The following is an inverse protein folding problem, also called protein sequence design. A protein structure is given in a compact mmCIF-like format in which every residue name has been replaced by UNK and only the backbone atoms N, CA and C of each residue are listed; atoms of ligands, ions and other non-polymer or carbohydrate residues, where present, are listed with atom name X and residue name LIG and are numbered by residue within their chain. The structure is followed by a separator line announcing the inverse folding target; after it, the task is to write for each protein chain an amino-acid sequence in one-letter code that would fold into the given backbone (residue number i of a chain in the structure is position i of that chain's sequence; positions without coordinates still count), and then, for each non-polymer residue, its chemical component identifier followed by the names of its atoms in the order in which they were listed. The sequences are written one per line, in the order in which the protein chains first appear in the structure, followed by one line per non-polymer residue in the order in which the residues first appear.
data_IF_329953091685
#
_entry.id   IF_329953091685
#
_cell.length_a   1.000
_cell.length_b   1.000
_cell.length_c   1.000
_cell.angle_alpha   90.00
_cell.angle_beta   90.00
_cell.angle_gamma   90.00
#
_symmetry.space_group_name_H-M   'P 1'
#
loop_
_entity.id
_entity.type
_entity.pdbx_description
1 polymer ?
#
# COMPACT_ATOMS: atom_id res chain seq x y z
N UNK A 1 -9.73 49.83 1.79
CA UNK A 1 -10.45 49.00 0.17
C UNK A 1 -9.76 47.66 0.40
N UNK A 2 -10.13 46.77 1.07
CA UNK A 2 -9.77 45.34 1.24
C UNK A 2 -10.62 44.46 0.47
N UNK A 3 -10.42 44.70 -0.82
CA UNK A 3 -10.92 43.74 -2.02
C UNK A 3 -9.76 43.00 -3.05
N UNK A 4 -8.81 42.60 -2.04
CA UNK A 4 -7.70 41.67 -2.85
C UNK A 4 -7.77 40.37 -2.30
N UNK A 5 -8.50 40.12 -1.32
CA UNK A 5 -8.34 38.47 -0.07
C UNK A 5 -9.21 37.52 -0.87
N UNK A 6 -10.01 37.69 -1.56
CA UNK A 6 -11.27 36.68 -1.52
C UNK A 6 -11.41 35.79 -2.44
N UNK A 7 -9.96 35.59 -3.41
CA UNK A 7 -9.85 35.29 -4.17
C UNK A 7 -8.52 33.55 -4.47
N UNK A 8 -8.58 33.20 -3.37
CA UNK A 8 -7.43 32.14 -2.89
C UNK A 8 -8.48 31.27 -2.15
N UNK A 9 -8.66 29.77 -2.73
CA UNK A 9 -9.12 29.08 -1.52
C UNK A 9 -8.05 28.43 -0.25
N UNK A 10 -8.64 29.11 0.80
CA UNK A 10 -7.92 29.32 1.99
C UNK A 10 -7.84 28.04 2.60
N UNK A 11 -8.62 27.27 2.27
CA UNK A 11 -8.66 25.64 3.07
C UNK A 11 -8.72 24.84 1.88
N UNK A 12 -7.73 23.51 1.83
CA UNK A 12 -7.99 22.41 1.32
C UNK A 12 -8.15 21.31 1.86
N UNK A 13 -9.21 21.00 1.92
CA UNK A 13 -9.83 19.50 2.71
C UNK A 13 -9.46 18.39 1.47
N UNK A 14 -8.77 17.67 2.54
CA UNK A 14 -8.50 16.22 2.39
C UNK A 14 -9.44 14.83 3.01
N UNK A 15 -10.71 14.54 2.36
CA UNK A 15 -11.18 13.50 3.24
C UNK A 15 -10.54 11.90 2.71
N UNK A 16 -10.41 11.17 3.44
CA UNK A 16 -10.07 9.62 3.60
C UNK A 16 -10.60 9.26 4.63
N UNK A 17 -10.82 7.41 3.95
CA UNK A 17 -11.80 6.39 4.92
C UNK A 17 -11.64 5.50 3.73
N UNK A 18 -12.56 4.76 4.30
CA UNK A 18 -12.44 3.08 4.07
C UNK A 18 -14.13 3.56 3.10
N UNK A 19 -14.15 2.26 2.18
CA UNK A 19 -14.84 2.57 1.40
C UNK A 19 -16.80 2.46 1.96
N UNK A 20 -16.69 2.21 3.00
CA UNK A 20 -17.94 2.66 3.78
C UNK A 20 -18.34 4.03 4.29
N UNK A 21 -17.00 4.84 3.75
CA UNK A 21 -17.34 6.47 4.30
C UNK A 21 -18.04 6.76 2.76
N UNK A 22 -18.09 6.20 1.60
CA UNK A 22 -18.72 6.79 0.67
C UNK A 22 -20.05 6.46 0.74
N UNK A 23 -20.25 5.61 0.93
CA UNK A 23 -21.59 4.67 1.04
C UNK A 23 -22.60 6.08 1.90
N UNK A 24 -21.53 6.40 3.43
CA UNK A 24 -22.20 7.09 3.69
C UNK A 24 -22.13 9.03 3.70
N UNK A 25 -21.19 8.69 2.35
CA UNK A 25 -21.49 10.21 2.32
C UNK A 25 -22.19 10.08 0.99
N UNK A 26 -22.93 9.58 0.54
CA UNK A 26 -24.07 9.30 -0.52
C UNK A 26 -25.71 9.41 -0.15
N UNK A 27 -25.39 9.47 1.41
CA UNK A 27 -26.57 9.98 1.96
C UNK A 27 -27.38 11.55 1.95
N UNK A 28 -28.73 11.51 2.08
CA UNK A 28 -28.76 12.43 1.82
C UNK A 28 -28.82 13.83 2.44
N UNK A 29 -28.72 13.80 3.30
CA UNK A 29 -28.03 14.91 4.79
C UNK A 29 -26.63 15.22 4.46
N UNK A 30 -25.85 14.35 3.54
CA UNK A 30 -24.57 14.86 3.29
C UNK A 30 -24.38 15.30 2.18
N UNK A 31 -25.76 15.21 1.35
CA UNK A 31 -24.99 16.19 0.18
C UNK A 31 -25.00 17.85 -0.33
N UNK A 32 -25.54 18.35 0.16
CA UNK A 32 -24.63 19.59 0.37
C UNK A 32 -23.03 19.51 0.11
N UNK A 33 -22.43 18.51 0.95
CA UNK A 33 -21.09 18.37 1.12
C UNK A 33 -20.09 17.86 0.14
N UNK A 34 -21.19 16.86 -0.62
CA UNK A 34 -20.44 15.82 -1.73
C UNK A 34 -21.21 16.78 -3.20
N UNK A 35 -21.42 17.93 -3.13
CA UNK A 35 -21.22 18.42 -4.27
C UNK A 35 -20.28 19.58 -4.42
N UNK A 36 -19.55 19.93 -3.14
CA UNK A 36 -18.30 20.10 -3.05
C UNK A 36 -16.89 19.89 -3.10
N UNK A 37 -17.52 18.39 -3.32
CA UNK A 37 -15.97 17.52 -3.41
C UNK A 37 -15.52 17.72 -5.12
N UNK A 38 -14.80 18.44 -5.51
CA UNK A 38 -14.14 18.53 -6.90
C UNK A 38 -13.20 17.06 -7.43
N UNK A 39 -13.14 16.35 -6.86
CA UNK A 39 -12.07 15.39 -6.99
C UNK A 39 -11.86 14.10 -6.08
N UNK A 40 -12.91 13.00 -6.28
CA UNK A 40 -13.02 11.76 -5.98
C UNK A 40 -12.11 10.42 -6.28
N UNK A 41 -11.46 9.87 -5.66
CA UNK A 41 -10.55 8.59 -6.02
C UNK A 41 -11.09 7.61 -5.21
N UNK A 42 -10.97 6.44 -5.99
CA UNK A 42 -10.61 5.29 -5.05
C UNK A 42 -9.26 4.94 -5.46
N UNK A 43 -9.11 4.35 -4.12
CA UNK A 43 -7.61 3.48 -3.91
C UNK A 43 -7.85 2.08 -4.25
N UNK A 44 -7.83 1.56 -5.59
CA UNK A 44 -7.76 0.33 -6.14
C UNK A 44 -6.70 -0.67 -5.22
N UNK A 45 -7.04 -2.21 -5.03
CA UNK A 45 -5.93 -2.76 -4.80
C UNK A 45 -4.31 -3.29 -5.73
N UNK A 46 -2.99 -2.66 -5.18
CA UNK A 46 -1.75 -2.68 -6.13
C UNK A 46 -2.29 -3.64 -7.78
N UNK A 47 -1.82 -3.14 -8.57
CA UNK A 47 -1.48 -4.75 -9.42
C UNK A 47 -0.54 -5.28 -9.37
N UNK A 48 -0.04 -6.89 -10.01
CA UNK A 48 1.45 -7.23 -9.86
C UNK A 48 2.39 -5.77 -10.23
N UNK A 49 2.52 -4.84 -11.50
CA UNK A 49 3.21 -3.94 -11.53
C UNK A 49 3.45 -2.96 -10.66
N UNK A 50 2.34 -2.69 -10.44
CA UNK A 50 2.34 -1.73 -9.31
C UNK A 50 3.11 -2.30 -7.69
N UNK A 51 2.86 -3.62 -7.61
CA UNK A 51 3.78 -4.18 -6.36
C UNK A 51 4.84 -4.07 -6.71
N UNK A 52 5.54 -4.22 -8.10
CA UNK A 52 6.86 -4.66 -8.26
C UNK A 52 7.54 -2.70 -7.87
N UNK A 53 6.74 -1.96 -8.65
CA UNK A 53 7.58 -0.52 -8.80
C UNK A 53 7.53 -0.07 -7.52
N UNK A 54 6.31 -0.77 -6.25
CA UNK A 54 6.89 0.12 -4.91
C UNK A 54 7.41 -0.85 -4.27
N UNK A 55 7.65 -1.86 -4.06
CA UNK A 55 8.54 -2.88 -3.74
C UNK A 55 10.01 -1.90 -4.18
N UNK A 56 10.37 -1.79 -5.53
CA UNK A 56 11.69 -1.33 -5.73
C UNK A 56 11.83 0.10 -5.59
N UNK A 57 11.01 0.92 -5.60
CA UNK A 57 10.93 2.22 -4.77
C UNK A 57 10.50 2.34 -3.27
N UNK A 58 10.35 1.26 -2.59
CA UNK A 58 10.68 1.39 -0.97
C UNK A 58 12.26 0.77 -0.49
N UNK A 59 12.94 0.03 -1.88
CA UNK A 59 14.25 -0.43 -1.65
C UNK A 59 15.17 0.62 -2.07
N UNK A 60 15.12 1.59 -3.41
CA UNK A 60 15.32 2.72 -2.98
C UNK A 60 15.28 3.52 -2.18
N UNK A 61 14.25 3.82 -1.42
CA UNK A 61 14.30 5.09 -0.63
C UNK A 61 15.07 4.62 0.70
N UNK A 62 15.27 2.85 0.83
CA UNK A 62 16.40 2.20 2.18
C UNK A 62 17.93 2.48 1.67
N UNK A 63 17.93 2.56 0.46
CA UNK A 63 19.77 2.62 0.04
C UNK A 63 20.25 1.60 -0.91
N UNK A 64 19.01 0.29 -1.07
CA UNK A 64 19.33 -0.44 -1.89
C UNK A 64 19.64 -0.03 -3.34
N UNK A 65 20.80 -0.28 -3.97
CA UNK A 65 21.65 0.04 -5.39
C UNK A 65 21.46 -1.25 -6.31
N UNK A 66 20.76 -2.08 -5.93
CA UNK A 66 20.80 -3.68 -6.64
C UNK A 66 19.54 -4.57 -6.18
N UNK A 67 19.13 -5.30 -7.35
CA UNK A 67 17.62 -6.02 -7.41
C UNK A 67 17.94 -7.08 -5.65
N UNK A 68 16.93 -6.81 -5.02
CA UNK A 68 17.07 -7.80 -3.72
C UNK A 68 16.04 -8.66 -3.63
N UNK A 69 15.08 -8.79 -4.83
CA UNK A 69 13.29 -9.46 -4.73
C UNK A 69 14.11 -10.20 -6.25
N UNK A 70 13.19 -11.59 -6.72
CA UNK A 70 13.34 -11.89 -7.98
C UNK A 70 11.69 -11.66 -8.64
N UNK A 71 11.38 -11.66 -9.85
CA UNK A 71 10.54 -11.44 -10.37
C UNK A 71 9.30 -12.41 -10.06
N UNK A 72 9.77 -13.76 -9.62
CA UNK A 72 8.87 -14.63 -9.06
C UNK A 72 8.58 -14.12 -7.95
N UNK A 73 9.46 -13.93 -6.79
CA UNK A 73 9.23 -13.67 -5.55
C UNK A 73 8.22 -12.23 -5.40
N UNK A 74 8.20 -11.22 -6.33
CA UNK A 74 7.59 -9.97 -6.42
C UNK A 74 5.97 -10.55 -6.93
N UNK A 75 6.10 -11.76 -7.65
CA UNK A 75 4.57 -11.91 -7.93
C UNK A 75 3.78 -12.72 -6.71
N UNK A 76 4.56 -14.02 -6.18
CA UNK A 76 4.28 -14.31 -4.80
C UNK A 76 4.00 -13.34 -3.59
N UNK A 77 4.52 -12.30 -3.74
CA UNK A 77 3.85 -11.18 -2.91
C UNK A 77 2.82 -10.54 -3.30
N UNK A 78 2.68 -10.25 -4.14
CA UNK A 78 1.25 -9.67 -4.64
C UNK A 78 0.12 -10.88 -4.71
N UNK A 79 0.60 -11.82 -5.16
CA UNK A 79 -0.65 -12.81 -4.69
C UNK A 79 -0.66 -13.05 -3.39
N UNK A 80 0.03 -12.76 -2.53
CA UNK A 80 -0.26 -13.33 -1.01
C UNK A 80 -0.60 -12.47 -0.85
N UNK A 81 -0.41 -11.21 -0.72
CA UNK A 81 -0.83 -9.55 -0.04
C UNK A 81 -2.21 -9.55 -1.14
N UNK A 82 -2.57 -10.09 -1.92
CA UNK A 82 -4.29 -9.25 -3.26
C UNK A 82 -4.07 -8.16 -3.24
N UNK A 83 -2.88 -7.28 -3.37
CA UNK A 83 -2.69 -6.11 -3.59
C UNK A 83 -2.86 -4.94 -2.41
N UNK A 84 -2.85 -5.48 -1.33
CA UNK A 84 -2.59 -4.52 -0.37
C UNK A 84 -1.33 -4.16 0.40
N UNK A 85 -0.69 -2.84 0.04
CA UNK A 85 0.59 -2.60 0.62
C UNK A 85 1.47 -2.73 2.09
N UNK A 86 0.32 -2.81 2.37
CA UNK A 86 0.20 -2.90 4.12
C UNK A 86 1.02 -4.42 4.22
N UNK A 87 0.11 -5.28 3.60
CA UNK A 87 0.54 -6.40 3.69
C UNK A 87 1.83 -6.98 3.00
N UNK A 88 2.43 -6.33 1.29
CA UNK A 88 3.24 -5.88 0.86
C UNK A 88 4.30 -5.85 1.22
N UNK A 89 4.03 -4.65 2.55
CA UNK A 89 5.45 -4.27 3.28
C UNK A 89 5.80 -5.42 4.29
N UNK A 90 4.63 -6.02 5.02
CA UNK A 90 4.83 -7.02 5.85
C UNK A 90 5.53 -8.42 5.85
N UNK A 91 4.92 -8.62 4.69
CA UNK A 91 5.72 -9.91 3.86
C UNK A 91 6.99 -9.87 3.36
N UNK A 92 7.16 -8.99 2.87
CA UNK A 92 8.54 -8.32 1.88
C UNK A 92 9.37 -8.12 3.38
N UNK A 93 9.35 -7.44 4.11
CA UNK A 93 9.82 -7.00 5.34
C UNK A 93 10.55 -8.15 5.98
N UNK A 94 9.69 -9.35 6.11
CA UNK A 94 9.89 -10.68 6.87
C UNK A 94 10.56 -11.92 5.86
N UNK A 95 10.65 -11.40 4.73
CA UNK A 95 11.32 -12.12 3.67
C UNK A 95 12.56 -11.75 3.64
N UNK A 96 12.71 -10.58 3.74
CA UNK A 96 14.38 -10.02 3.72
C UNK A 96 14.76 -10.82 5.03
N UNK A 97 14.31 -10.30 6.20
CA UNK A 97 15.04 -10.78 7.25
C UNK A 97 14.99 -12.29 7.46
N UNK A 98 13.96 -13.62 6.62
CA UNK A 98 14.06 -14.76 6.91
C UNK A 98 15.41 -14.90 5.71
N UNK A 99 15.66 -14.18 4.30
CA UNK A 99 16.56 -14.36 3.58
C UNK A 99 17.88 -14.26 4.35
N UNK A 100 18.36 -13.27 4.58
CA UNK A 100 19.02 -12.99 5.13
C UNK A 100 20.04 -13.40 6.46
N UNK A 101 19.05 -14.03 7.57
CA UNK A 101 19.47 -14.99 8.18
C UNK A 101 19.77 -16.61 7.73
N UNK A 102 19.73 -17.27 6.85
CA UNK A 102 20.03 -17.77 5.52
C UNK A 102 21.38 -17.45 4.76
N UNK A 103 21.84 -16.32 4.68
CA UNK A 103 22.93 -15.58 4.42
C UNK A 103 22.46 -15.60 2.64
N UNK A 104 21.60 -15.11 2.30
CA UNK A 104 21.02 -15.44 0.72
C UNK A 104 20.78 -13.91 0.45
N UNK A 105 21.53 -13.38 -1.01
CA UNK A 105 21.87 -12.04 -1.31
C UNK A 105 20.27 -11.39 -1.53
N UNK A 106 19.61 -12.45 -2.33
CA UNK A 106 18.35 -12.39 -3.06
C UNK A 106 17.54 -13.29 -2.86
N UNK A 107 15.54 -12.44 -2.40
CA UNK A 107 14.63 -12.84 -2.15
C UNK A 107 13.82 -13.95 -3.37
N UNK A 108 13.81 -15.01 -3.14
CA UNK A 108 13.32 -15.69 -4.01
C UNK A 108 11.47 -16.41 -3.51
N UNK A 109 11.33 -17.30 -4.26
CA UNK A 109 9.88 -17.11 -3.97
C UNK A 109 9.47 -18.13 -2.55
N UNK A 110 10.54 -18.92 -2.87
CA UNK A 110 10.49 -20.09 -1.49
C UNK A 110 10.90 -19.39 -0.25
N UNK A 111 11.36 -18.41 -0.22
CA UNK A 111 11.83 -17.43 1.19
C UNK A 111 10.17 -16.74 1.15
N UNK A 112 9.35 -16.06 0.53
CA UNK A 112 8.31 -15.46 0.06
C UNK A 112 7.25 -16.52 1.24
N UNK A 113 7.21 -17.35 0.56
CA UNK A 113 6.22 -18.75 0.89
C UNK A 113 6.16 -19.47 2.35
N UNK A 114 7.62 -19.34 2.55
CA UNK A 114 7.75 -19.90 4.10
C UNK A 114 7.27 -19.15 5.42
N UNK A 115 7.95 -17.44 4.84
CA UNK A 115 7.53 -16.42 5.57
C UNK A 115 6.00 -16.18 5.98
N UNK A 116 4.92 -16.25 4.60
CA UNK A 116 3.35 -16.85 4.99
C UNK A 116 2.90 -17.42 6.01
N UNK A 117 3.59 -18.73 5.57
CA UNK A 117 3.19 -19.82 6.32
C UNK A 117 3.11 -19.72 7.48
N UNK A 118 4.52 -19.02 8.10
CA UNK A 118 4.97 -18.67 9.61
C UNK A 118 4.12 -17.53 10.07
N UNK A 119 3.95 -16.79 9.29
CA UNK A 119 2.85 -15.62 9.49
C UNK A 119 1.52 -16.16 9.45
N UNK A 120 1.46 -16.88 9.33
CA UNK A 120 -0.24 -17.82 9.44
C UNK A 120 -0.32 -18.44 10.43
N UNK A 121 1.07 -19.11 10.59
CA UNK A 121 0.17 -19.84 12.24
C UNK A 121 0.80 -18.97 13.34
N UNK A 122 1.42 -17.96 13.31
CA UNK A 122 1.79 -16.94 14.07
C UNK A 122 0.19 -16.24 14.83
N UNK A 123 -0.74 -15.88 13.39
CA UNK A 123 -2.12 -15.26 13.71
C UNK A 123 -3.25 -16.41 14.40
N UNK A 124 -2.93 -17.71 13.96
CA UNK A 124 -4.00 -18.49 14.68
C UNK A 124 -3.34 -18.68 16.19
N UNK A 125 -2.86 -18.54 16.78
CA UNK A 125 -2.41 -18.35 17.92
C UNK A 125 -2.79 -17.40 19.08
N UNK A 126 -3.06 -16.54 18.95
CA UNK A 126 -3.54 -15.41 19.49
C UNK A 126 -4.65 -14.82 19.35
#
# INVERSE_FOLDING_TARGET
MNHEWDSRALLSIVLVGLPELEGRMALRSHRSLLTRIHHRFMIEPATVDDTAEYVAFRLKGAGADHELFSRESLAALHELASGSLREIDRLASAAMRESARRKRKLVDRDAVARVAETLTLSSSLG
#
